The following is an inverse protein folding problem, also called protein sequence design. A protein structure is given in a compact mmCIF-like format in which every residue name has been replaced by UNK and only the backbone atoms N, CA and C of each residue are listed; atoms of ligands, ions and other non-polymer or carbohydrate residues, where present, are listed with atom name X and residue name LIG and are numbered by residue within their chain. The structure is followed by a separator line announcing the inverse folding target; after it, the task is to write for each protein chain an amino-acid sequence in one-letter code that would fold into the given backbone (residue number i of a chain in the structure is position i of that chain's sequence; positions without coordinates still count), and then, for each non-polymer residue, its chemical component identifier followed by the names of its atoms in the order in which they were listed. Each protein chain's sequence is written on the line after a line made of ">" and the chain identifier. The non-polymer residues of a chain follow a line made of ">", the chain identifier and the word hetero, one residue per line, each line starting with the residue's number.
data_IF_067449318586
#
_entry.id   IF_067449318586
#
_cell.length_a   1.000
_cell.length_b   1.000
_cell.length_c   1.000
_cell.angle_alpha   90.00
_cell.angle_beta   90.00
_cell.angle_gamma   90.00
#
_symmetry.space_group_name_H-M   'P 1'
#
loop_
_entity.id
_entity.type
_entity.pdbx_description
1 polymer ?
#
# COMPACT_ATOMS: atom_id res chain seq x y z
N UNK A 1 5.13 12.85 45.38
CA UNK A 1 5.23 11.62 45.68
C UNK A 1 5.12 11.26 44.57
N UNK A 2 6.21 9.69 44.70
CA UNK A 2 6.39 9.21 43.81
C UNK A 2 5.23 7.99 43.57
N UNK A 3 4.79 7.85 42.35
CA UNK A 3 3.48 7.33 41.29
C UNK A 3 4.63 5.84 40.92
N UNK A 4 4.39 4.55 41.87
CA UNK A 4 4.60 3.24 41.33
C UNK A 4 4.11 2.64 40.29
N UNK A 5 4.90 3.18 38.89
CA UNK A 5 4.29 2.71 37.75
C UNK A 5 5.56 1.54 36.58
N UNK A 6 5.05 0.67 36.06
CA UNK A 6 6.08 -0.80 35.59
C UNK A 6 6.54 0.10 34.07
N UNK A 7 6.37 1.38 33.94
CA UNK A 7 6.90 1.72 32.75
C UNK A 7 6.77 3.56 32.68
N UNK A 8 8.21 4.36 33.11
CA UNK A 8 7.55 5.79 32.58
C UNK A 8 7.98 5.84 31.50
N UNK A 9 7.03 6.99 31.06
CA UNK A 9 7.33 7.80 29.78
C UNK A 9 7.28 7.26 28.52
N UNK A 10 6.32 6.63 28.01
CA UNK A 10 5.44 5.65 27.68
C UNK A 10 5.29 6.53 25.86
N UNK A 11 6.48 6.23 25.13
CA UNK A 11 6.29 6.83 23.64
C UNK A 11 5.33 5.96 22.76
N UNK A 12 4.49 6.99 21.95
CA UNK A 12 3.81 5.91 21.22
C UNK A 12 4.67 6.19 20.24
N UNK A 13 4.83 4.51 18.95
CA UNK A 13 5.70 4.25 18.05
C UNK A 13 5.03 4.78 16.70
N UNK A 14 3.70 5.23 16.63
CA UNK A 14 3.16 5.48 15.05
C UNK A 14 3.12 6.75 14.81
N UNK A 15 3.07 7.09 13.55
CA UNK A 15 3.44 8.62 13.04
C UNK A 15 2.27 9.70 13.19
N UNK A 16 2.38 10.91 13.48
CA UNK A 16 1.52 11.80 13.83
C UNK A 16 1.67 12.58 12.43
N UNK A 17 2.53 12.57 11.69
CA UNK A 17 2.69 13.33 10.38
C UNK A 17 2.97 13.26 9.81
N UNK A 18 3.43 13.22 8.13
CA UNK A 18 3.96 12.68 7.25
C UNK A 18 5.67 13.09 7.22
N UNK A 19 6.51 12.28 7.55
CA UNK A 19 8.17 12.56 6.86
C UNK A 19 8.31 13.69 5.62
N UNK A 20 7.53 13.57 4.58
CA UNK A 20 7.54 14.30 3.72
C UNK A 20 7.34 16.05 3.57
N UNK A 21 8.23 16.76 2.66
CA UNK A 21 8.15 18.38 2.68
C UNK A 21 7.16 18.52 1.60
N UNK A 22 6.80 17.40 0.83
CA UNK A 22 6.00 17.90 -0.72
C UNK A 22 4.99 18.82 -0.16
N UNK A 23 4.71 19.59 -0.83
CA UNK A 23 3.57 20.85 -0.33
C UNK A 23 2.52 20.32 -0.75
N UNK A 24 2.13 19.27 -2.04
CA UNK A 24 0.69 18.90 -2.22
C UNK A 24 0.85 17.59 -1.14
N UNK A 25 1.22 17.41 -0.40
CA UNK A 25 1.07 16.13 0.82
C UNK A 25 0.49 16.62 1.73
N UNK A 26 1.14 18.25 2.02
CA UNK A 26 1.00 18.55 3.25
C UNK A 26 -0.42 19.39 3.24
N UNK A 27 -0.82 19.77 1.91
CA UNK A 27 -2.13 20.09 2.13
C UNK A 27 -3.31 19.22 1.90
N UNK A 28 -3.42 17.78 1.16
CA UNK A 28 -3.99 16.86 1.46
C UNK A 28 -3.94 16.63 2.84
N UNK A 29 -3.21 16.23 3.27
CA UNK A 29 -2.92 15.85 4.95
C UNK A 29 -3.82 16.90 5.73
N UNK A 30 -3.70 18.80 5.77
CA UNK A 30 -4.64 19.47 6.28
C UNK A 30 -5.83 19.36 5.80
N UNK A 31 -6.52 19.27 4.68
CA UNK A 31 -7.56 18.97 4.22
C UNK A 31 -8.69 17.20 5.36
N UNK A 32 -7.28 16.19 5.48
CA UNK A 32 -7.92 15.01 5.51
C UNK A 32 -7.83 15.20 6.97
N UNK A 33 -7.29 15.90 7.84
CA UNK A 33 -6.91 16.06 8.75
C UNK A 33 -8.21 17.19 9.41
N UNK A 34 -8.70 18.07 8.88
CA UNK A 34 -10.16 18.64 9.16
C UNK A 34 -11.23 17.77 8.98
N UNK A 35 -11.33 16.85 7.79
CA UNK A 35 -12.46 15.78 7.42
C UNK A 35 -12.22 15.13 9.18
N UNK A 36 -11.04 14.82 9.43
CA UNK A 36 -11.35 13.09 10.05
C UNK A 36 -11.55 14.04 11.33
N UNK A 37 -11.46 15.15 11.97
CA UNK A 37 -12.05 15.61 13.10
C UNK A 37 -13.04 16.40 13.18
N UNK A 38 -13.60 16.59 12.12
CA UNK A 38 -14.99 17.79 11.73
C UNK A 38 -16.40 16.67 11.29
N UNK A 39 -15.50 15.15 10.63
CA UNK A 39 -16.46 14.37 10.20
C UNK A 39 -16.25 12.47 11.09
N UNK A 40 -17.34 12.46 11.68
CA UNK A 40 -17.46 11.17 12.54
C UNK A 40 -16.87 10.06 11.66
N UNK A 41 -16.57 9.98 10.47
CA UNK A 41 -16.28 9.49 9.68
C UNK A 41 -14.86 8.79 10.03
N UNK A 42 -14.77 6.97 10.39
CA UNK A 42 -13.95 6.25 10.38
C UNK A 42 -13.20 5.90 9.01
N UNK A 43 -13.22 6.37 7.78
CA UNK A 43 -12.58 6.47 6.71
C UNK A 43 -11.90 7.55 6.80
N UNK A 44 -12.20 8.54 6.69
CA UNK A 44 -11.29 9.65 6.99
C UNK A 44 -9.98 9.20 8.17
N UNK A 45 -10.58 9.12 8.72
CA UNK A 45 -9.49 8.85 9.65
C UNK A 45 -8.66 7.64 9.52
N UNK A 46 -8.95 6.63 8.36
CA UNK A 46 -8.03 5.78 8.22
C UNK A 46 -7.40 6.32 6.84
N UNK A 47 -7.72 7.35 5.72
CA UNK A 47 -7.28 8.09 4.75
C UNK A 47 -5.67 8.74 5.23
N UNK A 48 -5.74 9.61 6.30
CA UNK A 48 -4.83 10.09 7.39
C UNK A 48 -4.57 9.41 7.42
N UNK A 49 -4.45 8.76 8.34
CA UNK A 49 -3.13 7.80 8.63
C UNK A 49 -2.40 7.01 7.72
N UNK A 50 -2.98 6.65 6.32
CA UNK A 50 -1.91 5.93 4.97
C UNK A 50 -1.35 7.54 4.52
N UNK A 51 -1.78 8.49 4.22
CA UNK A 51 -1.37 9.34 4.31
C UNK A 51 0.16 9.99 4.88
N UNK A 52 0.22 9.56 5.90
CA UNK A 52 1.50 9.60 7.08
C UNK A 52 2.41 8.59 6.29
N UNK A 53 1.73 7.27 6.17
CA UNK A 53 2.73 6.27 5.62
C UNK A 53 4.02 6.31 5.02
N UNK A 54 5.19 5.95 4.67
CA UNK A 54 6.08 5.92 3.77
C UNK A 54 5.79 5.06 2.94
N UNK A 55 6.73 5.40 1.45
CA UNK A 55 7.16 4.91 0.52
C UNK A 55 6.71 3.05 0.46
N UNK A 56 7.39 2.56 1.04
CA UNK A 56 7.46 0.71 1.59
C UNK A 56 5.90 0.61 1.92
N UNK A 57 5.35 1.41 2.79
CA UNK A 57 3.90 0.84 3.10
C UNK A 57 2.61 1.83 2.29
N UNK A 58 2.84 2.23 1.12
CA UNK A 58 2.15 2.40 0.48
C UNK A 58 2.31 1.77 -1.16
N UNK A 59 2.74 0.73 -1.07
CA UNK A 59 2.82 -0.26 -2.54
C UNK A 59 1.78 0.14 -3.40
N UNK A 60 2.84 0.58 -4.84
CA UNK A 60 1.64 0.42 -5.97
C UNK A 60 0.79 -0.48 -6.03
N UNK A 61 -0.31 -0.38 -6.68
CA UNK A 61 -1.66 -1.12 -6.93
C UNK A 61 -1.64 -1.08 -8.31
N UNK A 62 -1.87 -2.59 -9.41
CA UNK A 62 -2.40 -2.74 -10.32
C UNK A 62 -4.09 -2.35 -10.78
N UNK A 63 -3.67 -1.89 -12.11
CA UNK A 63 -5.48 -2.00 -12.24
C UNK A 63 -5.72 -3.11 -12.61
N UNK A 64 -5.24 -4.01 -12.90
CA UNK A 64 -5.66 -5.41 -12.74
C UNK A 64 -6.10 -6.26 -11.80
N UNK A 65 -5.53 -5.55 -10.71
CA UNK A 65 -6.08 -5.90 -9.05
C UNK A 65 -7.10 -4.96 -9.00
N UNK A 66 -7.78 -3.70 -9.01
CA UNK A 66 -8.43 -3.21 -9.15
C UNK A 66 -9.68 -3.87 -9.38
N UNK A 67 -9.21 -4.07 -10.68
CA UNK A 67 -10.64 -4.75 -11.03
C UNK A 67 -11.09 -6.08 -10.50
N UNK A 68 -10.64 -7.08 -10.57
CA UNK A 68 -10.93 -8.05 -9.47
C UNK A 68 -11.22 -7.99 -8.64
N UNK A 69 -10.96 -6.88 -7.65
CA UNK A 69 -11.44 -6.66 -6.10
C UNK A 69 -12.79 -6.16 -6.12
N UNK A 70 -13.14 -5.22 -7.03
CA UNK A 70 -14.12 -4.20 -7.52
C UNK A 70 -15.02 -5.17 -8.24
N UNK A 71 -14.40 -6.46 -8.98
CA UNK A 71 -15.68 -7.03 -9.74
C UNK A 71 -17.53 -7.51 -9.06
N UNK A 72 -17.23 -7.45 -8.00
CA UNK A 72 -19.13 -7.31 -7.57
C UNK A 72 -19.27 -6.17 -7.02
N UNK A 73 -18.54 -5.12 -7.24
CA UNK A 73 -19.20 -3.88 -7.26
C UNK A 73 -18.58 -2.48 -7.70
N UNK A 74 -19.48 -2.73 -8.76
CA UNK A 74 -18.60 -2.14 -10.08
C UNK A 74 -19.21 -0.53 -9.89
N UNK A 75 -20.24 -0.25 -8.95
CA UNK A 75 -20.61 1.52 -9.13
C UNK A 75 -19.89 2.36 -8.07
N UNK A 76 -19.33 1.76 -7.25
CA UNK A 76 -18.41 1.98 -6.09
C UNK A 76 -16.79 2.85 -6.58
N UNK A 77 -16.60 4.04 -5.76
CA UNK A 77 -15.43 4.61 -6.14
C UNK A 77 -14.18 4.08 -5.50
N UNK A 78 -13.21 3.83 -6.07
CA UNK A 78 -12.17 2.62 -5.47
C UNK A 78 -11.13 4.38 -5.38
N UNK A 79 -10.69 3.63 -3.82
CA UNK A 79 -9.63 4.75 -3.30
C UNK A 79 -8.60 4.22 -2.95
N UNK A 80 -7.24 5.08 -3.45
CA UNK A 80 -6.19 3.88 -2.94
C UNK A 80 -5.00 5.30 -3.33
N UNK A 81 -4.66 5.18 -1.46
CA UNK A 81 -3.60 6.26 -1.22
C UNK A 81 -2.22 5.85 -1.54
N UNK A 82 -1.57 5.53 -2.69
CA UNK A 82 -0.66 4.87 -3.51
C UNK A 82 -1.02 5.12 -4.78
N UNK A 83 0.70 4.85 -5.70
CA UNK A 83 0.48 4.96 -6.99
C UNK A 83 -0.46 4.04 -7.79
N UNK A 84 -1.43 4.41 -8.94
CA UNK A 84 -1.92 3.13 -9.81
C UNK A 84 -0.92 3.00 -10.88
N UNK A 85 -0.53 1.97 -10.93
CA UNK A 85 0.24 1.26 -12.04
C UNK A 85 -0.78 0.80 -13.02
N UNK A 86 -0.18 0.48 -14.18
CA UNK A 86 -0.86 -0.25 -15.32
C UNK A 86 -0.72 -1.98 -15.36
N UNK A 87 -0.91 -2.83 -15.90
CA UNK A 87 -1.01 -3.96 -16.09
C UNK A 87 -1.06 -4.43 -17.53
N UNK A 88 -0.06 -4.60 -18.63
CA UNK A 88 -0.06 -5.18 -20.05
C UNK A 88 -0.96 -6.16 -20.23
N UNK A 89 -1.16 -7.42 -18.86
CA UNK A 89 -1.65 -8.62 -19.03
C UNK A 89 -3.09 -8.25 -18.86
N UNK A 90 -3.65 -7.63 -18.34
CA UNK A 90 -5.20 -7.33 -18.45
C UNK A 90 -5.31 -6.66 -19.89
N UNK A 91 -6.19 -7.49 -20.71
CA UNK A 91 -6.23 -6.99 -22.01
C UNK A 91 -7.71 -6.10 -22.14
N UNK A 92 -8.64 -6.24 -21.27
CA UNK A 92 -9.84 -5.34 -21.25
C UNK A 92 -9.73 -4.50 -20.06
N UNK A 93 -9.81 -3.22 -19.85
CA UNK A 93 -10.30 -2.45 -18.85
C UNK A 93 -11.48 -2.50 -18.43
N UNK A 94 -12.22 -2.39 -17.47
CA UNK A 94 -13.37 -2.47 -17.16
C UNK A 94 -13.85 -1.35 -16.68
N UNK A 95 -15.06 -0.66 -17.04
CA UNK A 95 -15.04 1.45 -16.45
C UNK A 95 -14.60 1.31 -15.11
N UNK A 96 -14.19 1.83 -14.77
CA UNK A 96 -13.53 2.27 -13.27
C UNK A 96 -13.64 3.56 -13.02
N UNK A 97 -13.94 3.87 -11.50
CA UNK A 97 -14.16 5.45 -10.84
C UNK A 97 -13.01 4.94 -10.07
N UNK A 98 -11.76 5.52 -10.34
CA UNK A 98 -10.40 5.38 -8.81
C UNK A 98 -9.86 6.88 -8.46
N UNK A 99 -9.70 7.15 -7.27
CA UNK A 99 -9.27 8.21 -6.62
C UNK A 99 -7.78 7.80 -6.06
N UNK A 100 -6.95 8.05 -6.59
CA UNK A 100 -5.59 7.78 -6.13
C UNK A 100 -4.70 8.89 -5.93
N UNK A 101 -3.29 8.97 -5.31
CA UNK A 101 -2.39 9.63 -5.29
C UNK A 101 -1.79 10.38 -6.24
N UNK A 102 -1.68 9.15 -7.55
CA UNK A 102 -0.88 9.53 -8.36
C UNK A 102 -1.28 7.86 -9.49
N UNK A 103 -1.35 8.38 -10.66
CA UNK A 103 -1.51 7.26 -11.88
C UNK A 103 -0.15 7.52 -12.26
N UNK A 104 0.26 6.20 -12.96
CA UNK A 104 1.23 6.41 -14.50
C UNK A 104 0.69 6.78 -15.68
N UNK A 105 1.23 6.84 -16.42
CA UNK A 105 -0.10 7.62 -17.58
C UNK A 105 -0.28 6.51 -18.35
N UNK A 106 -0.05 5.50 -18.38
CA UNK A 106 -0.40 4.24 -19.70
C UNK A 106 -1.56 3.87 -18.47
N UNK A 107 -1.72 3.70 -17.37
CA UNK A 107 -2.57 3.11 -16.00
C UNK A 107 -3.69 4.21 -17.03
N UNK A 108 -3.43 6.14 -16.37
CA UNK A 108 -4.43 6.70 -16.71
C UNK A 108 -5.41 6.82 -18.08
N UNK A 109 -4.14 6.47 -19.44
CA UNK A 109 -5.09 6.44 -20.63
C UNK A 109 -5.93 5.63 -20.66
N UNK A 110 -5.44 3.97 -20.09
CA UNK A 110 -6.24 2.87 -20.40
C UNK A 110 -7.47 3.29 -19.57
N UNK A 111 -7.68 3.79 -18.80
CA UNK A 111 -9.09 3.92 -17.34
C UNK A 111 -9.77 4.92 -18.49
N UNK A 112 -9.24 5.71 -18.51
CA UNK A 112 -10.02 7.01 -19.54
C UNK A 112 -10.37 6.60 -20.96
N UNK A 113 -10.01 5.71 -21.65
CA UNK A 113 -10.36 4.69 -22.63
C UNK A 113 -11.45 4.10 -22.50
N UNK A 114 -11.73 3.23 -21.60
CA UNK A 114 -12.71 2.52 -21.01
C UNK A 114 -13.70 2.90 -20.57
N UNK A 115 -13.77 4.60 -20.43
CA UNK A 115 -14.72 5.52 -20.33
C UNK A 115 -14.70 5.47 -18.62
N UNK A 116 -13.71 5.20 -17.81
CA UNK A 116 -13.80 5.16 -16.22
C UNK A 116 -13.62 6.90 -16.05
N UNK A 117 -12.85 7.13 -14.93
CA UNK A 117 -12.88 8.09 -14.17
C UNK A 117 -11.50 7.92 -13.20
N UNK A 118 -10.23 8.97 -13.18
CA UNK A 118 -9.07 9.02 -12.70
C UNK A 118 -9.06 10.60 -11.88
N UNK A 119 -9.88 10.59 -10.46
CA UNK A 119 -9.66 11.40 -9.57
C UNK A 119 -8.48 11.93 -8.41
N UNK A 120 -8.93 12.79 -8.17
CA UNK A 120 -7.70 13.40 -7.15
C UNK A 120 -8.43 13.00 -5.23
N UNK A 121 -7.42 12.80 -4.91
CA UNK A 121 -8.16 12.80 -3.22
C UNK A 121 -8.63 13.86 -2.77
N UNK A 122 -8.72 15.01 -3.65
CA UNK A 122 -9.35 16.42 -3.18
C UNK A 122 -10.46 16.28 -3.79
N UNK A 123 -10.74 16.00 -5.05
CA UNK A 123 -12.02 16.01 -5.93
C UNK A 123 -12.17 14.61 -4.96
N UNK A 124 -12.01 13.76 -4.79
CA UNK A 124 -12.85 12.88 -3.89
C UNK A 124 -13.55 13.49 -2.56
N UNK A 125 -12.78 14.23 -2.01
CA UNK A 125 -12.99 14.60 -0.57
C UNK A 125 -14.37 16.03 -1.12
N UNK A 126 -14.70 16.03 -2.10
CA UNK A 126 -15.77 17.38 -2.64
C UNK A 126 -17.12 16.03 -2.82
N UNK A 127 -16.42 15.37 -3.88
CA UNK A 127 -17.53 14.21 -3.99
C UNK A 127 -18.51 12.80 -2.74
N UNK A 128 -17.63 13.10 -1.81
CA UNK A 128 -17.78 11.85 -0.67
C UNK A 128 -16.85 12.51 0.28
N UNK A 129 -17.79 13.27 1.24
CA UNK A 129 -16.74 14.03 2.19
C UNK A 129 -16.70 13.07 3.40
N UNK A 130 -17.75 11.97 3.65
CA UNK A 130 -18.00 11.03 4.42
C UNK A 130 -17.22 9.46 3.69
N UNK A 131 -16.76 9.65 2.37
CA UNK A 131 -16.84 8.23 2.02
C UNK A 131 -17.65 7.64 1.69
N UNK A 132 -18.89 7.93 1.73
CA UNK A 132 -19.63 7.32 1.70
C UNK A 132 -19.62 6.70 0.10
N UNK A 133 -20.17 5.21 -0.38
CA UNK A 133 -19.82 4.56 -1.36
C UNK A 133 -18.76 4.60 -2.45
N UNK A 134 -17.82 4.21 -1.52
CA UNK A 134 -16.35 4.32 -1.72
C UNK A 134 -15.56 2.65 -1.44
N UNK A 135 -14.67 2.43 -1.86
CA UNK A 135 -14.02 0.82 -1.64
C UNK A 135 -12.24 0.94 -1.07
N UNK A 136 -12.05 1.43 0.13
CA UNK A 136 -10.83 1.87 0.41
C UNK A 136 -9.72 0.74 0.29
N UNK A 137 -9.13 0.65 -0.91
CA UNK A 137 -7.90 -0.66 -1.29
C UNK A 137 -6.23 -0.29 -0.40
N UNK A 138 -5.41 -1.17 -0.68
CA UNK A 138 -4.27 -1.62 -0.61
C UNK A 138 -3.31 -2.42 -1.10
N UNK A 139 -2.41 -1.80 -1.69
CA UNK A 139 -1.44 -2.90 -2.11
C UNK A 139 -1.13 -4.06 -1.32
N UNK A 140 -0.53 -4.77 -2.36
CA UNK A 140 0.61 -6.35 -1.53
C UNK A 140 1.71 -5.39 -0.85
N UNK A 141 1.76 -4.66 0.35
CA UNK A 141 3.20 -4.89 1.06
C UNK A 141 4.49 -5.66 1.17
N UNK A 142 3.79 -7.14 1.35
CA UNK A 142 5.03 -7.97 1.85
C UNK A 142 5.87 -8.52 0.55
N UNK A 143 4.93 -7.96 -0.59
CA UNK A 143 5.37 -8.83 -1.71
C UNK A 143 7.09 -8.54 -2.25
N UNK A 144 7.74 -7.41 -1.76
CA UNK A 144 9.00 -7.06 -2.04
C UNK A 144 9.99 -8.16 -1.68
N UNK A 145 11.00 -7.78 -2.25
CA UNK A 145 12.29 -8.81 -2.32
C UNK A 145 12.64 -8.86 -0.73
N UNK A 146 12.78 -7.61 0.14
CA UNK A 146 13.36 -7.43 0.97
C UNK A 146 12.81 -8.24 2.32
N UNK A 147 11.54 -8.31 2.28
CA UNK A 147 11.11 -9.31 3.36
C UNK A 147 10.90 -11.03 2.86
N UNK A 148 11.53 -11.24 1.76
CA UNK A 148 11.95 -13.03 1.46
C UNK A 148 13.10 -13.27 2.30
N UNK A 149 13.90 -12.28 2.60
CA UNK A 149 14.89 -11.90 3.57
C UNK A 149 14.76 -12.09 5.17
N UNK A 150 13.47 -11.81 4.95
CA UNK A 150 13.03 -11.56 6.57
C UNK A 150 12.60 -13.13 7.50
N UNK A 151 12.56 -13.06 8.78
CA UNK A 151 12.07 -14.18 9.56
C UNK A 151 13.40 -15.20 9.36
N UNK A 152 12.75 -16.14 10.46
CA UNK A 152 14.15 -17.22 11.34
C UNK A 152 14.40 -18.33 10.35
N UNK A 153 15.70 -18.79 10.46
CA UNK A 153 16.34 -19.77 10.56
C UNK A 153 15.95 -20.14 8.76
N UNK A 154 16.92 -21.49 8.63
CA UNK A 154 17.21 -22.35 7.45
C UNK A 154 15.65 -22.95 6.82
N UNK A 155 15.06 -23.04 8.09
CA UNK A 155 13.71 -23.91 7.89
C UNK A 155 12.05 -23.43 7.00
N UNK A 156 12.78 -22.10 6.98
CA UNK A 156 11.41 -21.36 6.79
C UNK A 156 11.35 -20.97 5.42
N UNK A 157 11.82 -21.82 4.45
CA UNK A 157 11.67 -21.05 2.62
C UNK A 157 12.25 -19.49 2.98
N UNK A 158 13.01 -19.15 3.89
CA UNK A 158 13.95 -18.09 3.84
C UNK A 158 14.95 -17.58 2.52
N UNK A 159 14.91 -16.51 2.00
CA UNK A 159 15.73 -17.01 1.00
C UNK A 159 17.35 -16.05 1.27
N UNK A 160 18.61 -16.54 0.90
CA UNK A 160 19.83 -16.45 1.70
C UNK A 160 20.13 -15.28 1.04
N UNK A 161 21.06 -14.13 1.59
CA UNK A 161 21.34 -12.96 0.72
C UNK A 161 22.91 -13.95 0.19
N UNK A 162 23.01 -14.15 -0.99
CA UNK A 162 24.29 -14.59 -2.03
C UNK A 162 24.19 -13.58 -2.67
N UNK A 163 25.88 -13.41 -3.52
CA UNK A 163 25.91 -12.41 -4.14
C UNK A 163 25.32 -12.65 -5.50
N UNK A 164 25.66 -14.25 -5.36
CA UNK A 164 25.17 -14.76 -6.96
C UNK A 164 24.90 -15.56 -6.93
N UNK A 165 23.68 -16.33 -7.88
CA UNK A 165 22.74 -16.80 -8.18
C UNK A 165 23.96 -18.34 -9.12
N UNK A 166 23.93 -20.01 -8.51
CA UNK A 166 24.57 -20.29 -9.35
C UNK A 166 24.35 -21.93 -8.39
N UNK A 167 25.28 -22.99 -9.12
CA UNK A 167 25.30 -24.49 -8.75
C UNK A 167 26.69 -24.29 -7.82
N UNK A 168 27.42 -23.62 -7.90
CA UNK A 168 29.16 -23.10 -7.26
C UNK A 168 28.29 -22.44 -5.18
N UNK A 169 27.42 -21.21 -5.79
CA UNK A 169 26.85 -20.46 -4.20
C UNK A 169 25.57 -21.24 -3.72
N UNK A 170 25.83 -21.63 -2.77
CA UNK A 170 25.16 -21.83 -1.35
C UNK A 170 24.52 -23.03 -1.23
N UNK A 171 24.58 -24.06 -2.04
CA UNK A 171 24.00 -25.20 -2.27
C UNK A 171 24.24 -26.35 -2.27
N UNK A 172 25.60 -26.47 -1.32
CA UNK A 172 26.76 -28.03 -1.12
C UNK A 172 26.08 -28.43 0.08
N UNK A 173 26.75 -28.25 1.28
CA UNK A 173 26.21 -28.67 2.63
C UNK A 173 25.32 -28.34 3.12
N UNK A 174 24.13 -28.57 3.86
CA UNK A 174 22.98 -27.92 4.72
C UNK A 174 21.81 -28.28 3.59
N UNK A 175 22.28 -28.27 2.63
CA UNK A 175 20.84 -27.88 1.18
C UNK A 175 20.85 -29.53 0.87
N UNK A 176 21.60 -30.50 0.72
CA UNK A 176 21.36 -31.64 0.12
C UNK A 176 21.53 -33.06 1.13
N UNK A 177 21.21 -33.96 1.29
CA UNK A 177 21.47 -35.24 2.15
C UNK A 177 22.57 -35.85 1.59
N UNK A 178 23.14 -35.43 0.28
CA UNK A 178 24.20 -36.08 0.19
C UNK A 178 25.77 -35.28 1.00
N UNK A 179 25.48 -34.02 1.30
CA UNK A 179 26.46 -33.27 1.71
C UNK A 179 26.70 -32.90 3.27
N UNK A 180 26.68 -34.18 4.08
CA UNK A 180 26.94 -34.00 5.58
C UNK A 180 25.76 -33.96 5.84
N UNK A 181 24.20 -33.00 6.25
CA UNK A 181 23.27 -32.85 6.33
C UNK A 181 22.02 -32.00 5.67
N UNK A 182 21.04 -32.09 5.50
CA UNK A 182 19.82 -31.31 4.88
C UNK A 182 18.75 -30.66 5.69
N UNK A 183 18.83 -29.37 5.42
CA UNK A 183 18.52 -28.34 6.24
C UNK A 183 16.93 -27.84 5.69
#
# INVERSE_FOLDING_TARGET
>A
MGVDIAKHHVRKGHRTAPKSEDPYLLLLVKLYRFLARRTDSSFNKVVLRRLYMSKINRPPMSVSRIARTVKDTPEKTVVVVSTVTDDVRLVEVPKLSIAALRFTATARARILAAGGECLTLDQLALRCPTGSNTVLLRGKRNSRESVRHFGHGPHQHKRPRVLSKGRKFEKARGRRKSRGFKV
#
